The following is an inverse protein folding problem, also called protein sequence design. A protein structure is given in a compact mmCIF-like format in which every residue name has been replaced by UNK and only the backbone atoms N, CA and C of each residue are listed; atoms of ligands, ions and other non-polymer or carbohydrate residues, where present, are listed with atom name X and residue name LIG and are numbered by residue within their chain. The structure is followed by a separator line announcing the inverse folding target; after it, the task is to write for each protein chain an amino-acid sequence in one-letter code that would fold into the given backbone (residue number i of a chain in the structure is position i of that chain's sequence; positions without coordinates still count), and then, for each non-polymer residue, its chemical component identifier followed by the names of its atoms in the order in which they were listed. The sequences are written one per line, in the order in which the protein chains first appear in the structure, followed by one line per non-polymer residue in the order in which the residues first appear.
data_IF_786320696006
#
_entry.id   IF_786320696006
#
_cell.length_a   1.000
_cell.length_b   1.000
_cell.length_c   1.000
_cell.angle_alpha   90.00
_cell.angle_beta   90.00
_cell.angle_gamma   90.00
#
_symmetry.space_group_name_H-M   'P 1'
#
loop_
_entity.id
_entity.type
_entity.pdbx_description
1 polymer ?
#
# COMPACT_ATOMS: atom_id res chain seq x y z
N UNK A 1 -25.48 -5.45 -6.26
CA UNK A 1 -23.77 -6.02 -7.25
C UNK A 1 -22.91 -5.69 -6.26
N UNK A 2 -21.83 -6.06 -6.31
CA UNK A 2 -20.67 -6.17 -6.13
C UNK A 2 -20.23 -4.81 -5.64
N UNK A 3 -19.48 -4.88 -4.47
CA UNK A 3 -18.72 -4.20 -3.70
C UNK A 3 -17.78 -3.82 -4.87
N UNK A 4 -16.96 -2.68 -4.39
CA UNK A 4 -15.18 -2.28 -5.32
C UNK A 4 -14.57 -3.30 -5.16
N UNK A 5 -13.95 -4.06 -5.68
CA UNK A 5 -12.55 -5.19 -5.71
C UNK A 5 -11.26 -4.47 -5.17
N UNK A 6 -10.92 -4.86 -4.49
CA UNK A 6 -9.59 -4.54 -3.82
C UNK A 6 -7.91 -4.99 -4.65
N UNK A 7 -7.84 -4.49 -5.35
CA UNK A 7 -6.12 -5.16 -5.74
C UNK A 7 -5.25 -5.09 -4.69
N UNK A 8 -4.43 -6.34 -4.31
CA UNK A 8 -3.50 -6.15 -3.86
C UNK A 8 -2.11 -5.76 -4.17
N UNK A 9 -0.97 -5.09 -4.37
CA UNK A 9 0.22 -5.17 -4.97
C UNK A 9 1.46 -5.85 -4.32
N UNK A 10 1.51 -6.80 -4.33
CA UNK A 10 2.43 -7.79 -3.70
C UNK A 10 3.58 -7.35 -3.50
N UNK A 11 4.50 -6.59 -4.60
CA UNK A 11 5.31 -6.09 -4.84
C UNK A 11 5.78 -4.61 -5.61
N UNK A 12 6.07 -3.65 -4.83
CA UNK A 12 5.99 -2.58 -5.52
C UNK A 12 6.92 -2.64 -6.30
N UNK A 13 6.87 -2.11 -7.52
CA UNK A 13 8.33 -1.84 -8.54
C UNK A 13 7.86 -0.47 -9.61
N UNK A 14 8.52 -0.16 -10.65
CA UNK A 14 8.27 1.34 -11.22
C UNK A 14 7.29 1.33 -11.81
N UNK A 15 6.76 0.11 -12.25
CA UNK A 15 5.10 -0.14 -13.03
C UNK A 15 3.79 0.90 -12.21
N UNK A 16 4.27 0.30 -10.35
CA UNK A 16 3.06 0.47 -9.34
C UNK A 16 2.01 1.96 -9.44
N UNK A 17 2.59 2.85 -9.99
CA UNK A 17 2.02 3.98 -10.25
C UNK A 17 1.04 3.74 -11.41
N UNK A 18 1.34 3.08 -12.35
CA UNK A 18 0.83 2.90 -13.26
C UNK A 18 -0.52 1.86 -13.07
N UNK A 19 -0.12 0.80 -11.96
CA UNK A 19 -0.85 0.19 -11.37
C UNK A 19 -1.96 0.85 -10.96
N UNK A 20 -1.57 1.50 -9.89
CA UNK A 20 -2.94 2.22 -9.05
C UNK A 20 -3.27 3.04 -9.97
N UNK A 21 -2.79 3.68 -11.08
CA UNK A 21 -3.92 4.82 -11.86
C UNK A 21 -4.82 3.82 -12.53
N UNK A 22 -4.24 2.75 -13.05
CA UNK A 22 -5.14 1.73 -13.57
C UNK A 22 -6.41 1.36 -12.89
N UNK A 23 -6.36 0.82 -11.73
CA UNK A 23 -7.42 0.18 -10.93
C UNK A 23 -8.42 1.14 -10.43
N UNK A 24 -7.55 2.55 -9.73
CA UNK A 24 -8.78 3.60 -9.70
C UNK A 24 -9.35 3.61 -11.15
N UNK A 25 -9.17 4.14 -12.24
CA UNK A 25 -9.45 4.31 -13.11
C UNK A 25 -11.09 3.60 -13.79
N UNK A 26 -10.71 2.39 -12.58
CA UNK A 26 -11.67 1.12 -12.75
C UNK A 26 -12.53 1.60 -11.66
N UNK A 27 -12.32 2.29 -11.06
CA UNK A 27 -13.08 2.07 -10.02
C UNK A 27 -12.90 1.83 -8.51
N UNK A 28 -11.31 0.51 -8.50
CA UNK A 28 -11.02 -0.29 -7.71
C UNK A 28 -10.50 0.48 -6.17
N UNK A 29 -10.37 -0.54 -5.43
CA UNK A 29 -9.64 0.33 -4.05
C UNK A 29 -7.83 -0.99 -4.11
N UNK A 30 -6.81 -0.14 -4.28
CA UNK A 30 -5.65 -0.66 -4.38
C UNK A 30 -4.74 -0.65 -2.73
N UNK A 31 -4.30 -1.75 -2.06
CA UNK A 31 -3.70 -1.75 -1.11
C UNK A 31 -2.27 -2.09 -1.48
N UNK A 32 -1.39 -2.09 -0.48
CA UNK A 32 -0.27 -2.63 -1.10
C UNK A 32 -0.16 -3.71 0.25
N UNK A 33 0.15 -4.64 -0.30
CA UNK A 33 0.21 -6.15 0.48
C UNK A 33 1.76 -5.98 1.23
N UNK A 34 1.86 -6.44 2.95
CA UNK A 34 3.24 -6.70 3.28
C UNK A 34 4.08 -5.93 3.12
N UNK A 35 3.98 -4.47 2.97
CA UNK A 35 4.88 -2.91 2.70
C UNK A 35 6.03 -3.16 3.70
N UNK A 36 5.87 -3.76 5.09
CA UNK A 36 7.13 -3.49 5.69
C UNK A 36 7.77 -5.28 6.13
N UNK A 37 7.79 -5.69 5.22
CA UNK A 37 8.15 -6.96 5.20
C UNK A 37 9.03 -7.02 4.45
N UNK A 38 10.84 -7.31 5.27
CA UNK A 38 12.18 -7.34 4.41
C UNK A 38 12.72 -8.74 3.40
N UNK A 39 11.44 -9.80 4.13
CA UNK A 39 12.15 -10.77 3.19
C UNK A 39 11.07 -10.91 1.59
N UNK A 40 10.15 -10.29 1.28
CA UNK A 40 9.60 -9.78 0.57
C UNK A 40 9.54 -8.59 -0.09
N UNK A 41 10.09 -7.87 0.02
CA UNK A 41 10.74 -6.55 -0.36
C UNK A 41 11.94 -6.32 -0.45
N UNK A 42 12.85 -6.63 -1.51
CA UNK A 42 14.44 -6.18 -1.46
C UNK A 42 14.62 -4.76 -1.03
N UNK A 43 13.77 -3.64 -1.14
CA UNK A 43 14.01 -2.27 -1.20
C UNK A 43 12.70 -2.50 -0.33
N UNK A 44 12.28 -1.65 0.96
CA UNK A 44 11.05 -0.92 1.69
C UNK A 44 10.87 0.25 0.85
N UNK A 45 9.61 0.56 0.66
CA UNK A 45 9.37 1.88 0.01
C UNK A 45 9.48 2.44 1.37
N UNK A 46 9.94 4.18 0.93
CA UNK A 46 10.18 5.17 1.51
C UNK A 46 8.91 5.73 2.07
N UNK A 47 8.90 6.24 3.60
CA UNK A 47 7.58 7.66 3.41
C UNK A 47 7.17 8.04 2.05
N UNK A 48 8.72 8.97 1.47
CA UNK A 48 7.87 9.73 0.62
C UNK A 48 7.23 8.69 -0.54
N UNK A 49 7.74 7.74 -0.87
CA UNK A 49 7.67 7.08 -2.11
C UNK A 49 6.11 6.47 -1.52
N UNK A 50 5.80 6.03 -0.11
CA UNK A 50 4.05 5.44 -0.02
C UNK A 50 3.39 6.99 -0.48
N UNK A 51 3.85 8.23 0.03
CA UNK A 51 2.96 9.14 -0.09
C UNK A 51 2.33 9.73 -1.30
N UNK A 52 3.54 9.90 -2.05
CA UNK A 52 3.19 9.72 -3.59
C UNK A 52 2.61 8.61 -4.04
N UNK A 53 2.18 7.40 -4.30
CA UNK A 53 1.22 6.99 -4.35
C UNK A 53 0.02 6.82 -3.88
N UNK A 54 -0.30 7.79 -2.61
CA UNK A 54 -1.80 8.04 -1.81
C UNK A 54 -1.96 9.11 -2.52
N UNK A 55 -1.24 10.20 -2.76
CA UNK A 55 -1.79 11.62 -4.00
C UNK A 55 -1.97 10.52 -5.15
N UNK A 56 -1.79 9.74 -5.75
CA UNK A 56 -2.36 9.47 -7.24
C UNK A 56 -3.43 8.21 -6.33
N UNK A 57 -3.87 7.80 -5.31
CA UNK A 57 -5.00 6.92 -5.00
C UNK A 57 -4.98 5.83 -4.45
N UNK A 58 -3.82 5.85 -3.68
CA UNK A 58 -3.44 4.71 -2.80
C UNK A 58 -4.42 4.59 -1.70
N UNK A 59 -5.34 3.38 -1.29
CA UNK A 59 -6.39 3.30 -0.84
C UNK A 59 -5.86 2.96 0.48
N UNK A 60 -4.74 2.03 0.90
CA UNK A 60 -4.54 1.16 2.13
C UNK A 60 -2.94 0.32 2.21
N UNK A 61 -2.55 0.57 3.11
CA UNK A 61 -1.34 -0.80 3.24
C UNK A 61 -1.35 -1.72 4.39
N UNK A 62 -1.29 -3.01 4.09
CA UNK A 62 -1.05 -3.91 4.67
C UNK A 62 -0.39 -4.25 6.23
N UNK A 63 -0.94 -3.67 6.92
CA UNK A 63 -0.05 -3.01 8.68
C UNK A 63 0.40 -4.33 9.07
N UNK A 64 -0.66 -5.29 9.11
CA UNK A 64 -1.25 -6.35 10.27
C UNK A 64 -0.65 -7.92 9.60
N UNK A 65 0.42 -7.60 8.99
CA UNK A 65 0.59 -8.71 8.20
C UNK A 65 1.75 -9.08 8.85
N UNK A 66 1.99 -10.27 9.41
CA UNK A 66 2.71 -10.90 10.34
C UNK A 66 4.40 -10.85 9.65
N UNK A 67 4.41 -10.95 8.59
CA UNK A 67 5.82 -10.77 8.46
C UNK A 67 6.54 -9.08 8.50
N UNK A 68 5.51 -8.45 8.24
CA UNK A 68 5.86 -7.09 8.81
C UNK A 68 6.60 -6.77 10.36
N UNK A 69 7.75 -6.55 10.42
CA UNK A 69 8.57 -6.28 12.32
C UNK A 69 7.77 -5.03 12.86
N UNK A 70 7.45 -5.21 14.16
CA UNK A 70 6.69 -4.01 15.08
C UNK A 70 6.99 -2.64 14.09
N UNK A 71 8.31 -2.45 14.37
CA UNK A 71 8.87 -1.05 13.73
C UNK A 71 8.36 -0.62 12.44
N UNK A 72 8.10 -1.74 11.70
CA UNK A 72 7.26 -1.58 10.14
C UNK A 72 5.95 -1.39 10.68
N UNK A 73 5.05 -1.93 11.28
CA UNK A 73 3.67 -1.60 11.40
C UNK A 73 3.54 -0.41 12.07
N UNK A 74 4.03 0.12 13.33
CA UNK A 74 3.93 1.35 13.89
C UNK A 74 4.52 2.30 12.46
N UNK A 75 5.45 2.48 11.61
CA UNK A 75 5.84 3.37 10.78
C UNK A 75 4.38 3.63 9.71
N UNK A 76 3.97 2.38 9.46
CA UNK A 76 2.76 2.16 8.14
C UNK A 76 1.60 2.41 8.70
N UNK A 77 1.42 2.18 10.39
CA UNK A 77 0.02 2.63 10.43
C UNK A 77 -0.41 4.09 11.09
N UNK A 78 1.17 5.01 11.67
CA UNK A 78 1.43 6.43 11.46
C UNK A 78 1.05 6.88 10.19
N UNK A 79 1.59 6.40 9.14
CA UNK A 79 1.25 6.37 7.97
C UNK A 79 -0.20 7.04 7.43
N UNK A 80 -0.75 5.45 7.50
CA UNK A 80 -1.89 5.27 7.32
C UNK A 80 -2.96 6.41 7.97
N UNK A 81 -3.06 6.28 9.48
CA UNK A 81 -3.45 7.22 10.21
C UNK A 81 -3.65 8.74 9.84
N UNK A 82 -2.39 9.25 9.21
CA UNK A 82 -2.20 10.46 8.89
C UNK A 82 -3.28 10.69 7.16
N UNK A 83 -3.34 9.82 6.87
CA UNK A 83 -3.72 9.81 5.83
C UNK A 83 -4.97 9.24 5.51
N UNK A 84 -5.87 8.76 6.29
CA UNK A 84 -7.25 7.88 6.28
C UNK A 84 -7.11 7.04 5.47
N UNK A 85 -6.04 6.15 5.42
CA UNK A 85 -6.42 4.64 4.63
C UNK A 85 -6.21 3.55 5.07
N UNK A 86 -6.82 2.59 4.40
CA UNK A 86 -7.15 0.85 5.06
C UNK A 86 -5.98 0.39 5.70
N UNK A 87 -6.63 -0.07 6.80
CA UNK A 87 -5.19 -1.44 7.38
C UNK A 87 -5.44 -2.46 7.27
#
# INVERSE_FOLDING_TARGET
MSATSKYYIPTPSPTTHDVVAAVKGAGGVVVIAHAGDPRRNRTLLTDRQIESLITEGLDGLEVWHRGNPSEQRERLLTIARRHDLLV
#
